data_IF_864215184251
#
_entry.id   IF_864215184251
#
_cell.length_a   1.000
_cell.length_b   1.000
_cell.length_c   1.000
_cell.angle_alpha   90.00
_cell.angle_beta   90.00
_cell.angle_gamma   90.00
#
_symmetry.space_group_name_H-M   'P 1'
#
loop_
_entity.id
_entity.type
_entity.pdbx_description
1 polymer ?
#
# COMPACT_ATOMS: atom_id res chain seq x y z
N UNK A 1 113.94 101.05 88.79
CA UNK A 1 113.62 102.36 89.74
C UNK A 1 115.25 103.15 89.54
N UNK A 2 115.34 104.28 89.07
CA UNK A 2 116.26 104.92 89.23
C UNK A 2 116.33 105.43 90.68
N UNK A 3 117.82 105.05 91.17
CA UNK A 3 117.51 105.42 92.89
C UNK A 3 117.95 107.30 92.87
N UNK A 4 116.97 107.96 93.80
CA UNK A 4 117.01 109.32 93.84
C UNK A 4 118.40 109.92 94.86
N UNK A 5 119.52 109.40 94.19
CA UNK A 5 120.49 110.25 95.52
C UNK A 5 120.21 111.61 95.28
N UNK A 6 119.63 112.46 96.69
CA UNK A 6 119.74 113.87 97.18
C UNK A 6 120.65 114.55 97.35
N UNK A 7 122.07 115.09 97.00
CA UNK A 7 122.90 116.06 96.87
C UNK A 7 122.80 117.30 97.18
N UNK A 8 122.39 117.77 98.30
CA UNK A 8 122.11 119.00 99.28
C UNK A 8 122.93 119.79 99.85
N UNK A 9 124.26 119.55 99.43
CA UNK A 9 125.39 120.21 99.38
C UNK A 9 126.65 120.32 97.97
N UNK A 10 126.33 120.61 97.39
CA UNK A 10 126.93 121.45 95.91
C UNK A 10 126.57 122.48 95.40
N UNK A 11 127.42 122.84 94.50
CA UNK A 11 127.58 124.54 94.22
C UNK A 11 126.52 124.22 92.68
N UNK A 12 125.35 125.02 92.97
CA UNK A 12 123.78 125.19 91.42
C UNK A 12 124.79 124.38 90.38
N UNK A 13 125.42 124.96 89.95
CA UNK A 13 126.07 124.14 88.59
C UNK A 13 126.28 122.74 88.54
N UNK A 14 126.74 122.29 89.81
CA UNK A 14 126.43 120.16 89.75
C UNK A 14 125.20 119.79 89.77
N UNK A 15 124.58 120.72 90.48
CA UNK A 15 123.29 120.11 90.94
C UNK A 15 122.32 120.33 89.49
N UNK A 16 122.71 121.21 88.35
CA UNK A 16 122.15 121.02 87.32
C UNK A 16 122.69 119.97 86.46
N UNK A 17 123.79 119.85 86.80
CA UNK A 17 124.81 118.74 85.88
C UNK A 17 124.34 117.21 86.47
N UNK A 18 124.04 117.09 87.49
CA UNK A 18 123.45 115.84 88.37
C UNK A 18 122.06 115.62 87.55
N UNK A 19 121.38 116.92 87.59
CA UNK A 19 119.72 116.52 87.26
C UNK A 19 119.98 116.75 85.25
N UNK A 20 120.79 116.94 84.99
CA UNK A 20 121.18 116.72 83.10
C UNK A 20 121.17 115.04 83.02
N UNK A 21 122.24 114.69 84.23
CA UNK A 21 122.31 113.36 83.87
C UNK A 21 121.14 112.53 84.01
N UNK A 22 120.74 112.71 85.47
CA UNK A 22 119.25 111.88 85.37
C UNK A 22 118.50 111.93 84.90
N UNK A 23 118.01 113.06 84.28
CA UNK A 23 117.24 113.28 82.67
C UNK A 23 117.79 112.36 81.37
N UNK A 24 119.09 112.42 81.49
CA UNK A 24 119.60 111.61 80.40
C UNK A 24 119.51 110.32 80.94
N UNK A 25 119.71 109.58 81.46
CA UNK A 25 119.51 108.10 82.41
C UNK A 25 117.98 107.38 81.76
N UNK A 26 117.02 108.62 82.70
CA UNK A 26 115.96 108.23 82.52
C UNK A 26 115.30 108.39 80.56
N UNK A 27 115.67 109.61 79.96
CA UNK A 27 115.62 109.35 78.43
C UNK A 27 116.33 108.72 78.04
N UNK A 28 117.35 107.84 78.15
CA UNK A 28 118.13 106.16 77.75
C UNK A 28 117.43 105.10 78.12
N UNK A 29 116.44 105.34 79.31
CA UNK A 29 115.83 103.97 79.79
C UNK A 29 114.37 104.25 78.84
N UNK A 30 113.94 104.68 78.54
CA UNK A 30 113.13 105.12 78.13
C UNK A 30 112.60 105.21 76.55
N UNK A 31 113.97 105.53 76.11
CA UNK A 31 113.94 105.09 74.68
C UNK A 31 114.58 103.98 74.42
N UNK A 32 115.56 102.93 75.35
CA UNK A 32 115.73 101.62 75.10
C UNK A 32 114.37 101.02 75.35
N UNK A 33 113.38 101.20 76.25
CA UNK A 33 112.33 100.81 76.41
C UNK A 33 111.30 100.70 75.02
N UNK A 34 111.32 102.18 74.42
CA UNK A 34 110.49 102.20 72.86
C UNK A 34 111.29 101.13 72.15
N UNK A 35 112.81 100.99 72.06
CA UNK A 35 113.54 100.42 71.20
C UNK A 35 113.08 98.63 71.78
N UNK A 36 112.90 98.55 73.14
CA UNK A 36 112.76 97.23 72.92
C UNK A 36 110.41 97.00 72.80
N UNK A 37 109.75 97.84 73.40
CA UNK A 37 108.55 97.73 72.40
C UNK A 37 108.36 97.80 71.07
N UNK A 38 109.29 98.42 70.89
CA UNK A 38 109.41 98.29 68.98
C UNK A 38 109.94 97.32 67.99
N UNK A 39 110.38 96.34 68.96
CA UNK A 39 111.11 95.40 68.30
C UNK A 39 110.06 94.13 68.52
N UNK A 40 108.88 94.51 69.53
CA UNK A 40 108.45 93.35 70.16
C UNK A 40 106.68 93.29 68.86
N UNK A 41 106.63 94.65 68.66
CA UNK A 41 105.61 94.80 67.81
C UNK A 41 105.81 94.74 66.29
N UNK A 42 107.51 94.80 65.89
CA UNK A 42 107.37 94.09 64.97
C UNK A 42 107.22 92.56 64.80
N UNK A 43 108.36 92.41 65.89
CA UNK A 43 107.80 90.49 65.90
C UNK A 43 106.46 89.89 65.94
N UNK A 44 105.67 90.88 66.70
CA UNK A 44 104.04 90.71 66.48
C UNK A 44 103.32 90.64 65.16
N UNK A 45 103.57 91.71 64.35
CA UNK A 45 104.09 92.00 63.34
C UNK A 45 104.08 91.08 62.40
N UNK A 46 105.14 90.37 62.21
CA UNK A 46 105.92 89.48 61.57
C UNK A 46 104.85 87.72 61.91
N UNK A 47 104.28 87.97 62.83
CA UNK A 47 103.82 86.34 63.09
C UNK A 47 102.38 86.88 62.88
N UNK A 48 101.71 87.74 62.78
CA UNK A 48 100.18 87.89 62.53
C UNK A 48 100.31 87.69 61.23
N UNK A 49 101.46 88.63 60.27
CA UNK A 49 101.27 87.95 58.86
C UNK A 49 102.05 86.87 58.33
N UNK A 50 102.78 86.04 59.12
CA UNK A 50 102.97 84.27 58.87
C UNK A 50 101.63 83.73 59.27
N UNK A 51 101.00 83.94 59.98
CA UNK A 51 99.70 83.55 60.46
C UNK A 51 97.98 83.45 59.31
N UNK A 52 97.90 85.00 59.19
CA UNK A 52 97.06 85.22 57.79
C UNK A 52 97.93 84.75 56.82
N UNK A 53 98.95 84.75 56.23
CA UNK A 53 99.72 84.23 55.07
C UNK A 53 99.37 82.52 55.14
N UNK A 54 99.65 81.54 56.09
CA UNK A 54 99.13 80.02 56.32
C UNK A 54 97.78 80.26 56.15
N UNK A 55 96.76 80.66 56.96
CA UNK A 55 95.40 81.12 56.65
C UNK A 55 94.76 80.86 55.40
N UNK A 56 95.45 81.65 54.62
CA UNK A 56 95.52 82.08 52.92
C UNK A 56 96.08 81.01 52.43
N UNK A 57 97.19 80.60 52.59
CA UNK A 57 97.60 79.19 51.97
C UNK A 57 96.19 77.32 52.24
N UNK A 58 96.02 77.94 53.18
CA UNK A 58 94.77 76.83 53.78
C UNK A 58 93.50 76.66 53.42
N UNK A 59 93.16 77.91 52.78
CA UNK A 59 91.82 78.54 52.34
C UNK A 59 92.01 78.27 50.43
N UNK A 60 92.78 78.65 50.31
CA UNK A 60 93.40 78.80 48.69
C UNK A 60 93.66 76.61 48.38
N UNK A 61 93.93 75.59 49.46
CA UNK A 61 93.82 74.49 49.46
C UNK A 61 92.77 73.69 49.78
N UNK A 62 91.94 74.27 50.43
CA UNK A 62 90.73 73.91 50.63
C UNK A 62 89.89 74.00 49.36
N UNK A 63 90.00 75.24 48.47
CA UNK A 63 89.04 75.46 47.43
C UNK A 63 89.51 74.35 46.21
N UNK A 64 91.49 74.19 45.91
CA UNK A 64 91.93 73.36 45.27
C UNK A 64 91.46 71.66 45.67
N UNK A 65 91.10 71.78 47.11
CA UNK A 65 90.93 69.81 47.29
C UNK A 65 89.03 70.34 46.88
N UNK A 66 88.26 70.85 47.32
CA UNK A 66 86.50 70.58 46.97
C UNK A 66 86.38 71.13 45.40
N UNK A 67 87.32 71.32 44.65
CA UNK A 67 87.15 71.27 43.19
C UNK A 67 87.53 70.08 42.55
N UNK A 68 88.76 69.89 43.13
CA UNK A 68 89.42 67.96 42.99
C UNK A 68 88.10 67.09 43.16
N UNK A 69 87.69 66.89 44.32
CA UNK A 69 86.43 66.57 44.83
C UNK A 69 85.07 66.59 44.25
N UNK A 70 84.94 67.49 43.76
CA UNK A 70 83.63 67.78 42.38
C UNK A 70 83.97 67.11 40.80
N UNK A 71 85.57 67.84 40.40
CA UNK A 71 85.97 66.95 39.67
C UNK A 71 85.62 65.30 39.57
N UNK A 72 86.35 64.44 40.62
CA UNK A 72 86.15 63.33 40.73
C UNK A 72 84.99 62.59 40.67
N UNK A 73 84.27 63.31 41.64
CA UNK A 73 82.99 63.01 41.51
C UNK A 73 82.37 63.20 40.16
N UNK A 74 82.40 63.47 39.49
CA UNK A 74 81.64 64.04 38.07
C UNK A 74 82.66 63.41 36.62
N UNK A 75 83.52 62.84 37.20
CA UNK A 75 84.58 61.77 36.86
C UNK A 75 84.15 60.66 36.83
N UNK A 76 83.60 59.84 38.25
CA UNK A 76 83.04 58.99 38.84
C UNK A 76 81.28 58.71 37.90
N UNK A 77 81.19 59.50 38.44
CA UNK A 77 79.29 59.79 37.58
C UNK A 77 79.22 59.20 36.08
N UNK A 78 80.38 60.32 34.90
CA UNK A 78 80.78 59.94 33.91
C UNK A 78 81.07 58.21 33.82
N UNK A 79 81.45 57.82 34.30
CA UNK A 79 81.87 56.77 34.47
C UNK A 79 80.90 55.21 34.55
N UNK A 80 80.18 55.59 35.75
CA UNK A 80 79.35 55.02 36.03
C UNK A 80 78.60 54.83 34.92
N UNK A 81 77.73 56.30 34.65
CA UNK A 81 76.82 56.63 33.38
C UNK A 81 76.69 55.68 31.87
N UNK A 82 77.89 55.79 31.73
CA UNK A 82 78.84 54.83 30.55
C UNK A 82 78.42 53.37 30.82
N UNK A 83 78.88 53.04 31.46
CA UNK A 83 78.88 51.90 32.22
C UNK A 83 77.42 51.07 32.13
N UNK A 84 76.37 52.03 32.35
CA UNK A 84 74.78 51.42 32.89
C UNK A 84 74.10 51.82 31.35
N UNK A 85 75.02 52.64 30.32
CA UNK A 85 74.25 52.93 29.23
C UNK A 85 75.16 51.92 28.18
N UNK A 86 76.20 51.52 28.46
CA UNK A 86 76.81 50.33 27.24
C UNK A 86 75.73 49.18 28.17
N UNK A 87 75.99 48.70 29.36
CA UNK A 87 74.74 47.55 29.64
C UNK A 87 74.03 47.32 29.07
N UNK A 88 72.85 48.54 28.93
CA UNK A 88 71.26 48.78 28.71
C UNK A 88 71.61 48.07 27.23
N UNK A 89 72.76 49.01 26.55
CA UNK A 89 73.01 48.40 24.90
C UNK A 89 73.33 47.15 24.75
N UNK A 90 74.36 46.43 25.46
CA UNK A 90 74.23 45.07 25.60
C UNK A 90 72.98 43.93 25.57
N UNK A 91 71.89 44.39 26.54
CA UNK A 91 70.78 43.82 26.96
C UNK A 91 69.87 43.63 25.47
N UNK A 92 69.80 44.94 25.10
CA UNK A 92 68.93 45.18 23.85
C UNK A 92 69.38 44.56 22.64
N UNK A 93 70.68 44.32 22.40
CA UNK A 93 71.15 43.56 21.45
C UNK A 93 70.68 42.13 22.00
N UNK A 94 71.51 41.43 22.76
CA UNK A 94 70.82 40.21 23.22
C UNK A 94 69.89 40.05 22.87
N UNK A 95 68.82 40.31 23.33
CA UNK A 95 67.61 40.64 23.53
C UNK A 95 67.16 40.43 21.14
N UNK A 96 68.00 41.30 20.54
CA UNK A 96 67.57 41.27 18.86
C UNK A 96 68.13 39.88 18.82
N UNK A 97 69.10 39.29 18.87
CA UNK A 97 70.09 37.96 18.70
C UNK A 97 69.43 37.29 19.15
N UNK A 98 68.53 37.40 19.89
CA UNK A 98 67.57 36.28 20.61
C UNK A 98 66.50 35.92 19.68
N UNK A 99 65.83 37.21 19.24
CA UNK A 99 64.58 37.13 18.32
C UNK A 99 64.74 36.42 16.92
N UNK A 100 66.02 37.24 16.38
CA UNK A 100 66.47 36.46 15.13
C UNK A 100 67.31 35.36 15.15
N UNK A 101 67.64 35.15 16.50
CA UNK A 101 68.08 33.15 16.37
C UNK A 101 66.74 32.80 16.32
N UNK A 102 65.53 32.78 16.41
CA UNK A 102 64.52 32.73 16.71
C UNK A 102 63.53 32.25 15.36
N UNK A 103 63.61 33.25 14.75
CA UNK A 103 63.39 33.70 13.62
C UNK A 103 64.23 32.49 12.56
N UNK A 104 65.37 32.75 12.44
CA UNK A 104 66.19 32.26 11.79
C UNK A 104 65.67 30.75 11.67
N UNK A 105 65.57 29.88 12.70
CA UNK A 105 65.53 28.51 13.08
C UNK A 105 63.89 28.11 12.47
N UNK A 106 63.11 29.04 12.63
CA UNK A 106 61.58 28.72 12.00
C UNK A 106 61.77 28.69 10.68
N UNK A 107 62.31 29.80 10.14
CA UNK A 107 62.15 29.67 8.44
C UNK A 107 62.97 28.31 7.93
N UNK A 108 64.28 27.99 8.71
CA UNK A 108 64.88 26.45 9.04
C UNK A 108 63.93 25.96 8.32
N UNK A 109 63.15 25.56 9.86
CA UNK A 109 62.15 24.16 9.85
C UNK A 109 61.08 24.49 8.42
N UNK A 110 60.74 25.73 8.32
CA UNK A 110 59.88 26.05 6.97
C UNK A 110 60.73 25.18 5.51
N UNK A 111 61.64 25.66 5.33
CA UNK A 111 62.15 25.25 4.58
C UNK A 111 62.78 23.70 4.17
N UNK A 112 63.13 23.55 5.37
CA UNK A 112 63.09 21.98 5.65
C UNK A 112 61.99 20.97 5.18
N UNK A 113 60.86 21.32 5.42
CA UNK A 113 59.73 21.01 5.60
C UNK A 113 58.95 21.15 4.37
N UNK A 114 59.31 22.20 3.37
CA UNK A 114 58.85 22.34 2.00
C UNK A 114 60.30 21.77 0.86
N UNK A 115 61.20 21.41 1.42
CA UNK A 115 62.24 20.60 0.70
C UNK A 115 61.98 19.21 0.93
N UNK A 116 61.22 18.72 1.73
CA UNK A 116 61.14 17.13 2.25
C UNK A 116 59.41 16.88 1.09
N UNK A 117 58.98 17.62 1.19
CA UNK A 117 57.61 18.29 0.37
C UNK A 117 57.79 18.29 -1.20
N UNK A 118 58.92 18.70 -1.45
CA UNK A 118 59.27 19.19 -3.12
C UNK A 118 60.10 17.25 -3.37
N UNK A 119 60.74 16.71 -2.40
CA UNK A 119 60.97 15.26 -2.20
C UNK A 119 60.39 14.60 -2.96
N UNK A 120 59.66 14.65 -2.16
CA UNK A 120 58.14 12.99 -2.25
C UNK A 120 57.29 13.93 -3.15
N UNK A 121 57.11 14.66 -3.94
CA UNK A 121 56.51 15.10 -5.10
C UNK A 121 57.14 14.76 -6.03
N UNK A 122 58.90 15.12 -6.48
CA UNK A 122 59.73 15.15 -7.71
C UNK A 122 59.39 13.18 -7.72
N UNK A 123 58.91 12.50 -7.11
CA UNK A 123 59.00 11.40 -7.95
C UNK A 123 58.13 11.13 -8.61
N UNK A 124 56.65 11.86 -8.35
CA UNK A 124 55.36 11.99 -9.60
C UNK A 124 55.40 12.47 -11.02
N UNK A 125 56.45 13.60 -10.49
CA UNK A 125 57.08 14.51 -11.71
C UNK A 125 57.53 14.18 -12.59
N UNK A 126 58.62 13.06 -11.97
CA UNK A 126 59.50 12.43 -12.56
C UNK A 126 58.77 11.19 -13.68
N UNK A 127 58.12 10.68 -13.02
CA UNK A 127 57.23 9.49 -13.55
C UNK A 127 55.99 10.13 -14.99
N UNK A 128 55.70 11.09 -14.35
CA UNK A 128 54.92 12.03 -15.74
C UNK A 128 55.77 12.49 -16.74
N UNK A 129 56.88 13.33 -16.71
CA UNK A 129 57.69 13.51 -17.72
C UNK A 129 58.09 12.03 -18.40
N UNK A 130 59.11 10.91 -17.43
CA UNK A 130 58.65 9.51 -18.07
C UNK A 130 57.80 8.73 -19.08
N UNK A 131 56.60 9.32 -18.73
CA UNK A 131 55.40 8.63 -19.49
C UNK A 131 55.20 9.74 -20.57
N UNK A 132 55.57 11.04 -20.53
CA UNK A 132 55.38 11.79 -21.60
C UNK A 132 56.46 11.60 -22.89
N UNK A 133 57.84 10.94 -22.54
CA UNK A 133 58.76 10.80 -23.04
C UNK A 133 58.84 9.53 -23.65
N UNK A 134 58.00 8.59 -23.09
CA UNK A 134 57.85 7.00 -23.94
C UNK A 134 56.37 7.60 -24.85
N UNK A 135 55.90 8.72 -24.93
CA UNK A 135 54.63 8.97 -25.35
C UNK A 135 54.13 10.24 -25.95
N UNK A 136 55.41 10.47 -26.80
CA UNK A 136 55.15 12.10 -26.73
C UNK A 136 54.12 12.55 -28.30
N UNK A 137 53.81 11.39 -28.69
CA UNK A 137 52.94 11.78 -30.12
C UNK A 137 51.10 11.95 -29.34
N UNK A 138 50.47 11.59 -28.20
CA UNK A 138 49.43 11.53 -27.68
C UNK A 138 49.64 12.97 -26.66
N UNK A 139 50.91 12.89 -26.08
CA UNK A 139 51.02 13.89 -24.89
C UNK A 139 52.19 14.47 -24.46
N UNK A 140 52.34 15.76 -25.55
CA UNK A 140 53.80 16.58 -25.58
C UNK A 140 53.75 17.45 -24.64
N UNK A 141 53.10 17.62 -23.77
CA UNK A 141 52.89 18.08 -22.51
C UNK A 141 52.47 16.96 -21.10
N UNK A 142 53.41 17.18 -19.93
CA UNK A 142 52.64 16.36 -18.96
C UNK A 142 51.15 17.00 -18.50
N UNK A 143 51.37 18.34 -18.76
CA UNK A 143 49.93 18.84 -18.09
C UNK A 143 48.63 18.18 -19.52
N UNK A 144 48.49 17.78 -20.54
CA UNK A 144 47.78 17.20 -21.35
C UNK A 144 47.27 15.26 -20.78
N UNK A 145 48.36 14.85 -19.84
CA UNK A 145 48.67 13.44 -19.60
C UNK A 145 47.06 13.75 -18.31
N UNK A 146 47.59 15.03 -17.42
CA UNK A 146 46.87 15.32 -16.35
C UNK A 146 45.35 15.54 -16.81
N UNK A 147 45.26 16.34 -18.01
CA UNK A 147 43.81 16.92 -18.22
C UNK A 147 42.94 15.78 -18.78
N UNK A 148 43.98 14.57 -19.36
CA UNK A 148 42.90 13.66 -20.23
C UNK A 148 42.59 12.57 -19.12
N UNK A 149 43.66 12.30 -17.75
CA UNK A 149 43.11 12.04 -16.87
C UNK A 149 42.25 12.15 -15.75
N UNK A 150 41.87 13.37 -15.69
CA UNK A 150 40.85 14.33 -15.20
C UNK A 150 39.57 13.85 -16.09
N UNK A 151 39.75 14.16 -17.71
CA UNK A 151 37.93 13.95 -18.49
C UNK A 151 37.61 12.34 -18.19
N UNK A 152 38.80 11.39 -17.86
CA UNK A 152 39.04 10.03 -18.15
C UNK A 152 38.00 9.57 -16.79
N UNK A 153 38.44 10.01 -15.72
CA UNK A 153 37.97 10.17 -14.07
C UNK A 153 36.75 10.56 -14.02
N UNK A 154 36.64 11.65 -14.46
CA UNK A 154 35.05 12.30 -14.64
C UNK A 154 34.22 11.49 -15.15
N UNK A 155 34.23 11.39 -16.72
CA UNK A 155 33.62 10.71 -17.41
C UNK A 155 33.06 9.03 -16.92
N UNK A 156 34.55 8.12 -16.31
CA UNK A 156 34.41 7.16 -15.95
C UNK A 156 33.59 6.86 -14.89
N UNK A 157 33.70 8.23 -13.26
CA UNK A 157 32.68 8.77 -12.69
C UNK A 157 31.38 8.64 -12.70
N UNK A 158 30.73 9.43 -13.90
CA UNK A 158 29.60 9.97 -14.38
C UNK A 158 28.74 8.85 -15.23
N UNK A 159 29.76 7.72 -16.14
CA UNK A 159 29.17 6.48 -16.54
C UNK A 159 29.30 5.43 -15.17
N UNK A 160 29.41 5.41 -14.49
CA UNK A 160 29.50 5.01 -13.14
C UNK A 160 28.05 4.76 -12.53
N UNK A 161 27.83 6.11 -12.27
CA UNK A 161 26.82 6.96 -11.63
C UNK A 161 25.49 6.51 -12.48
N UNK A 162 25.69 6.51 -13.78
CA UNK A 162 24.56 6.33 -14.46
C UNK A 162 24.66 4.73 -15.00
N UNK A 163 25.44 3.97 -14.79
CA UNK A 163 25.07 2.36 -14.57
C UNK A 163 24.20 2.40 -13.37
N UNK A 164 24.89 2.52 -12.48
CA UNK A 164 24.08 2.50 -11.25
C UNK A 164 22.50 2.75 -11.32
N UNK A 165 21.98 3.94 -11.44
CA UNK A 165 20.59 4.56 -11.99
C UNK A 165 20.11 3.85 -13.08
N UNK A 166 20.26 3.31 -13.92
CA UNK A 166 20.01 2.49 -15.02
C UNK A 166 19.23 1.29 -14.43
N UNK A 167 20.42 0.38 -13.36
CA UNK A 167 20.43 -0.55 -13.11
C UNK A 167 18.93 -1.13 -11.93
N UNK A 168 19.05 0.02 -11.38
CA UNK A 168 18.19 0.47 -10.54
C UNK A 168 16.29 0.74 -11.30
N UNK A 169 16.58 1.53 -12.19
CA UNK A 169 15.73 1.76 -12.83
C UNK A 169 15.41 0.65 -13.80
N UNK A 170 16.03 -0.37 -14.19
CA UNK A 170 15.92 -1.74 -14.83
C UNK A 170 14.97 -2.61 -13.78
N UNK A 171 15.57 -2.60 -12.42
CA UNK A 171 14.90 -3.32 -11.80
C UNK A 171 13.90 -3.25 -10.64
N UNK A 172 13.18 -1.49 -10.73
CA UNK A 172 12.19 -1.58 -10.35
C UNK A 172 11.16 -1.68 -11.70
N UNK A 173 11.65 -1.52 -13.03
CA UNK A 173 10.58 -2.29 -13.66
C UNK A 173 10.46 -3.52 -13.85
N UNK A 174 11.22 -4.13 -13.79
CA UNK A 174 11.59 -5.80 -13.51
C UNK A 174 10.10 -5.98 -12.43
N UNK A 175 10.35 -5.62 -11.20
CA UNK A 175 9.29 -5.72 -10.06
C UNK A 175 8.07 -5.36 -10.10
N UNK A 176 8.00 -4.07 -10.92
CA UNK A 176 6.36 -3.99 -11.27
C UNK A 176 5.97 -4.71 -12.78
N UNK A 177 6.35 -5.12 -13.38
CA UNK A 177 5.85 -6.35 -14.46
C UNK A 177 6.18 -7.45 -14.09
N UNK A 178 6.81 -8.05 -12.71
CA UNK A 178 6.56 -9.17 -11.69
C UNK A 178 5.09 -9.23 -10.80
N UNK A 179 5.06 -7.96 -10.25
CA UNK A 179 3.96 -7.96 -9.74
C UNK A 179 2.36 -7.35 -10.58
N UNK A 180 2.52 -7.02 -11.89
CA UNK A 180 1.56 -7.05 -12.85
C UNK A 180 1.04 -8.55 -13.29
N UNK A 181 2.43 -9.32 -13.63
CA UNK A 181 1.94 -10.63 -14.21
C UNK A 181 1.29 -11.38 -12.63
N UNK A 182 1.53 -11.41 -11.66
CA UNK A 182 1.13 -11.87 -10.80
C UNK A 182 -0.31 -11.69 -10.57
N UNK A 183 -0.46 -10.36 -10.59
CA UNK A 183 -2.42 -9.72 -10.20
C UNK A 183 -2.87 -10.23 -11.40
N UNK A 184 -2.40 -10.20 -12.82
CA UNK A 184 -3.18 -10.44 -13.74
C UNK A 184 -3.41 -12.28 -13.72
N UNK A 185 -2.76 -12.99 -13.61
CA UNK A 185 -2.49 -14.21 -12.49
C UNK A 185 -3.72 -14.53 -11.87
N UNK A 186 -3.48 -13.49 -11.19
CA UNK A 186 -5.00 -13.80 -10.37
C UNK A 186 -6.36 -13.54 -10.18
N UNK A 187 -6.48 -12.91 -11.23
CA UNK A 187 -7.52 -12.26 -11.71
C UNK A 187 -7.98 -13.42 -13.11
N UNK A 188 -7.19 -13.88 -13.81
CA UNK A 188 -7.53 -15.15 -14.56
C UNK A 188 -7.95 -16.31 -13.28
N UNK A 189 -7.38 -16.84 -12.37
CA UNK A 189 -8.13 -17.42 -11.23
C UNK A 189 -9.43 -17.16 -11.20
N UNK A 190 -9.73 -15.80 -10.55
CA UNK A 190 -10.61 -15.46 -10.35
C UNK A 190 -11.57 -15.34 -11.22
N UNK A 191 -11.78 -15.17 -12.88
CA UNK A 191 -12.74 -15.35 -13.14
C UNK A 191 -12.84 -16.84 -13.69
N UNK A 192 -11.89 -17.88 -13.82
CA UNK A 192 -12.14 -19.20 -14.11
C UNK A 192 -12.71 -19.98 -12.53
N UNK A 193 -12.39 -19.50 -11.75
CA UNK A 193 -13.54 -19.54 -10.32
C UNK A 193 -15.03 -19.01 -10.43
N UNK A 194 -15.23 -17.80 -11.55
CA UNK A 194 -16.45 -17.51 -11.59
C UNK A 194 -17.54 -17.91 -12.43
N UNK A 195 -16.32 -18.31 -13.20
CA UNK A 195 -17.07 -19.47 -14.76
C UNK A 195 -17.52 -20.92 -14.62
N UNK A 196 -16.75 -21.69 -13.33
CA UNK A 196 -17.02 -22.37 -12.38
C UNK A 196 -18.28 -22.62 -11.39
N UNK A 197 -18.06 -21.57 -11.14
CA UNK A 197 -19.42 -21.13 -10.22
C UNK A 197 -20.72 -20.87 -11.15
N UNK A 198 -20.60 -20.44 -12.32
CA UNK A 198 -22.07 -19.90 -13.29
C UNK A 198 -22.07 -21.35 -14.35
N UNK A 199 -21.01 -22.38 -14.71
CA UNK A 199 -21.29 -23.41 -15.06
C UNK A 199 -22.14 -24.14 -13.62
N UNK A 200 -21.60 -24.48 -12.72
CA UNK A 200 -22.38 -25.00 -11.77
C UNK A 200 -23.61 -24.68 -11.89
N UNK A 201 -24.30 -23.62 -12.27
CA UNK A 201 -25.86 -22.74 -12.20
C UNK A 201 -26.20 -23.20 -12.80
N UNK A 202 -25.71 -23.05 -14.29
CA UNK A 202 -26.10 -23.37 -15.39
C UNK A 202 -26.83 -24.97 -15.42
N UNK A 203 -25.85 -25.71 -15.35
CA UNK A 203 -26.21 -27.44 -15.19
C UNK A 203 -27.18 -27.57 -14.13
N UNK A 204 -27.28 -27.04 -13.05
CA UNK A 204 -28.72 -27.14 -11.87
C UNK A 204 -29.60 -26.49 -12.84
N UNK A 205 -29.84 -25.66 -13.43
CA UNK A 205 -31.14 -24.86 -14.23
C UNK A 205 -31.90 -25.90 -14.63
N UNK A 206 -30.47 -26.57 -15.83
CA UNK A 206 -30.50 -27.48 -16.79
C UNK A 206 -31.15 -28.55 -16.36
N UNK A 207 -30.58 -28.83 -15.34
CA UNK A 207 -31.02 -30.41 -14.73
C UNK A 207 -32.65 -30.69 -14.22
N UNK A 208 -32.77 -29.01 -13.48
CA UNK A 208 -34.24 -28.99 -13.51
C UNK A 208 -35.33 -28.70 -14.34
N UNK A 209 -34.34 -28.13 -15.56
CA UNK A 209 -35.34 -28.00 -16.64
C UNK A 209 -35.69 -29.38 -17.06
N UNK A 210 -34.94 -30.16 -17.10
CA UNK A 210 -35.23 -31.69 -17.98
C UNK A 210 -36.34 -32.22 -16.75
N UNK A 211 -35.90 -31.99 -15.82
CA UNK A 211 -36.89 -32.89 -14.42
C UNK A 211 -38.21 -32.20 -14.65
N UNK A 212 -38.41 -30.84 -15.24
CA UNK A 212 -39.68 -30.55 -15.29
C UNK A 212 -40.12 -30.93 -16.71
N UNK A 213 -39.77 -30.91 -17.64
CA UNK A 213 -40.14 -31.10 -18.87
C UNK A 213 -40.02 -32.63 -18.84
N UNK A 214 -39.51 -33.60 -18.09
CA UNK A 214 -40.03 -34.75 -17.91
C UNK A 214 -41.60 -35.22 -16.83
N UNK A 215 -41.79 -34.44 -16.35
CA UNK A 215 -43.10 -34.31 -15.55
C UNK A 215 -43.78 -33.67 -16.89
N UNK A 216 -43.58 -32.88 -17.37
CA UNK A 216 -44.59 -32.42 -17.98
C UNK A 216 -45.02 -33.50 -18.74
N UNK A 217 -43.96 -34.28 -19.74
CA UNK A 217 -44.21 -35.39 -20.76
C UNK A 217 -44.41 -36.41 -20.26
N UNK A 218 -44.81 -37.04 -18.53
CA UNK A 218 -45.71 -37.88 -18.16
C UNK A 218 -47.16 -37.08 -17.76
N UNK A 219 -47.27 -36.16 -17.58
CA UNK A 219 -48.80 -35.51 -17.19
C UNK A 219 -48.98 -35.91 -18.72
N UNK A 220 -48.74 -34.99 -20.02
CA UNK A 220 -49.34 -35.24 -21.01
C UNK A 220 -49.36 -36.75 -21.63
N UNK A 221 -48.52 -37.34 -21.55
CA UNK A 221 -48.60 -38.89 -21.96
C UNK A 221 -50.11 -39.66 -20.98
N UNK A 222 -50.24 -39.09 -19.65
CA UNK A 222 -51.16 -39.60 -19.19
C UNK A 222 -52.56 -38.73 -19.35
N UNK A 223 -52.53 -37.69 -19.72
CA UNK A 223 -53.57 -37.05 -20.28
C UNK A 223 -53.99 -37.87 -21.66
N UNK A 224 -53.22 -37.54 -22.63
CA UNK A 224 -53.23 -38.31 -24.20
C UNK A 224 -54.01 -39.79 -23.69
N UNK A 225 -53.20 -40.90 -22.77
CA UNK A 225 -53.73 -42.12 -22.73
C UNK A 225 -55.24 -41.77 -22.90
N UNK A 226 -55.98 -41.16 -21.11
CA UNK A 226 -56.96 -40.50 -20.99
C UNK A 226 -57.99 -40.35 -22.18
N UNK A 227 -57.62 -39.19 -23.34
CA UNK A 227 -58.23 -39.41 -24.44
C UNK A 227 -58.45 -40.21 -25.77
N UNK A 228 -57.07 -41.37 -25.54
CA UNK A 228 -56.88 -42.29 -26.38
C UNK A 228 -58.32 -43.54 -25.76
N UNK A 229 -58.08 -43.49 -24.76
CA UNK A 229 -59.14 -44.40 -24.18
C UNK A 229 -60.73 -43.65 -24.02
N UNK A 230 -61.13 -42.53 -24.02
CA UNK A 230 -61.98 -42.12 -24.14
C UNK A 230 -62.67 -42.19 -25.80
N UNK A 231 -61.97 -41.93 -26.40
CA UNK A 231 -61.92 -41.92 -27.97
C UNK A 231 -62.65 -43.53 -28.33
N UNK A 232 -62.02 -44.67 -27.75
CA UNK A 232 -62.02 -46.06 -27.62
C UNK A 232 -63.48 -46.58 -27.30
N UNK A 233 -63.99 -45.51 -26.16
CA UNK A 233 -65.36 -45.72 -26.01
C UNK A 233 -66.07 -44.70 -26.68
N UNK A 234 -66.16 -43.77 -27.49
CA UNK A 234 -67.17 -43.08 -28.13
C UNK A 234 -67.01 -44.05 -29.42
N UNK A 235 -66.06 -44.41 -29.96
CA UNK A 235 -65.82 -45.45 -31.23
C UNK A 235 -66.60 -46.87 -30.73
N UNK A 236 -66.69 -47.45 -29.78
CA UNK A 236 -67.25 -48.02 -29.28
C UNK A 236 -69.22 -48.33 -29.18
N UNK A 237 -69.54 -47.02 -28.52
CA UNK A 237 -70.84 -46.71 -28.35
C UNK A 237 -71.44 -46.24 -29.62
N UNK A 238 -70.50 -45.50 -30.60
CA UNK A 238 -71.41 -45.42 -31.85
C UNK A 238 -71.16 -46.99 -32.85
N UNK A 239 -70.36 -47.66 -32.60
CA UNK A 239 -70.50 -49.44 -33.20
C UNK A 239 -71.45 -49.71 -32.65
N UNK A 240 -72.04 -49.59 -31.45
CA UNK A 240 -73.10 -50.13 -30.78
C UNK A 240 -74.48 -49.95 -31.15
N UNK A 241 -74.33 -48.57 -31.52
CA UNK A 241 -75.27 -47.62 -31.67
C UNK A 241 -75.63 -47.97 -33.26
N UNK A 242 -74.45 -48.01 -34.10
CA UNK A 242 -74.71 -48.60 -35.63
C UNK A 242 -75.20 -50.34 -36.02
N UNK A 243 -75.10 -51.34 -34.84
CA UNK A 243 -75.25 -52.63 -34.65
C UNK A 243 -77.16 -52.52 -33.78
N UNK A 244 -77.45 -51.59 -33.18
CA UNK A 244 -78.75 -51.56 -32.76
C UNK A 244 -79.66 -50.80 -33.73
N UNK A 245 -79.08 -49.67 -34.75
CA UNK A 245 -79.82 -49.34 -35.28
C UNK A 245 -80.03 -49.99 -36.88
N UNK A 246 -78.92 -50.49 -36.93
CA UNK A 246 -78.65 -50.47 -38.70
C UNK A 246 -79.44 -52.51 -38.96
N UNK A 247 -80.19 -52.37 -39.91
CA UNK A 247 -80.95 -53.63 -40.61
C UNK A 247 -82.24 -53.95 -40.30
N UNK A 248 -82.46 -55.58 -40.07
CA UNK A 248 -84.05 -55.58 -39.89
C UNK A 248 -84.34 -54.62 -38.42
N UNK A 249 -83.30 -55.05 -37.85
CA UNK A 249 -83.69 -54.37 -36.07
C UNK A 249 -84.18 -52.91 -35.44
N UNK A 250 -83.71 -52.06 -37.01
CA UNK A 250 -83.89 -50.43 -36.64
C UNK A 250 -85.21 -50.39 -37.19
N UNK A 251 -86.22 -51.15 -37.60
CA UNK A 251 -87.63 -51.04 -37.65
C UNK A 251 -88.54 -52.15 -37.28
N UNK A 252 -87.85 -52.16 -35.77
CA UNK A 252 -88.68 -53.64 -34.88
C UNK A 252 -88.19 -52.57 -33.16
N UNK A 253 -87.75 -51.30 -33.03
CA UNK A 253 -87.93 -50.75 -31.75
C UNK A 253 -89.47 -50.04 -31.77
N UNK A 254 -90.02 -50.00 -30.61
CA UNK A 254 -91.60 -49.25 -30.93
C UNK A 254 -91.68 -48.17 -29.75
N UNK A 255 -90.55 -48.46 -28.92
CA UNK A 255 -90.40 -47.11 -27.86
C UNK A 255 -89.28 -45.82 -28.20
N UNK A 256 -89.30 -45.56 -29.99
CA UNK A 256 -88.67 -44.95 -30.22
C UNK A 256 -89.51 -43.78 -31.28
N UNK A 257 -90.87 -43.66 -30.69
CA UNK A 257 -91.91 -42.62 -31.26
C UNK A 257 -91.75 -41.42 -30.26
N UNK A 258 -91.10 -40.37 -30.90
CA UNK A 258 -90.16 -39.37 -29.43
C UNK A 258 -89.02 -38.25 -29.91
N UNK A 259 -89.39 -38.04 -31.19
CA UNK A 259 -88.53 -36.54 -31.53
C UNK A 259 -87.33 -36.50 -32.40
N UNK A 260 -87.31 -37.11 -33.65
CA UNK A 260 -86.47 -36.89 -34.40
C UNK A 260 -86.99 -36.16 -35.56
N UNK A 261 -86.43 -34.39 -35.30
CA UNK A 261 -87.11 -33.81 -36.80
C UNK A 261 -85.70 -33.72 -37.00
N UNK A 262 -85.98 -34.32 -38.81
CA UNK A 262 -84.59 -33.74 -39.75
C UNK A 262 -85.02 -32.26 -40.04
N UNK A 263 -83.79 -31.72 -40.05
CA UNK A 263 -83.92 -30.47 -40.53
C UNK A 263 -82.57 -30.38 -41.72
N UNK A 264 -82.92 -30.31 -42.83
CA UNK A 264 -81.39 -30.55 -43.53
C UNK A 264 -80.78 -29.15 -43.98
N UNK A 265 -79.87 -29.67 -44.91
CA UNK A 265 -78.31 -28.40 -44.68
C UNK A 265 -79.19 -27.82 -46.21
N UNK A 266 -79.05 -26.61 -46.31
CA UNK A 266 -78.50 -25.15 -47.08
C UNK A 266 -77.98 -23.75 -46.83
N UNK A 267 -77.56 -23.28 -47.74
CA UNK A 267 -77.51 -22.10 -47.99
C UNK A 267 -75.85 -21.39 -47.25
N UNK A 268 -74.95 -20.98 -48.02
CA UNK A 268 -74.52 -20.30 -49.16
C UNK A 268 -75.33 -18.65 -49.51
N UNK A 269 -74.30 -17.77 -49.73
CA UNK A 269 -74.59 -16.36 -49.16
C UNK A 269 -73.36 -15.67 -48.26
N UNK A 270 -71.94 -15.32 -48.92
CA UNK A 270 -71.64 -14.41 -49.29
C UNK A 270 -71.95 -12.97 -49.12
N UNK A 271 -70.80 -12.21 -48.78
CA UNK A 271 -70.60 -10.80 -48.50
C UNK A 271 -68.82 -10.89 -48.35
N UNK A 272 -68.07 -9.78 -48.88
CA UNK A 272 -67.70 -9.26 -49.90
C UNK A 272 -68.29 -7.75 -49.65
N UNK A 273 -67.71 -6.82 -49.18
CA UNK A 273 -65.99 -5.99 -49.48
C UNK A 273 -65.66 -5.25 -47.97
N UNK A 274 -64.66 -4.82 -47.58
CA UNK A 274 -63.94 -3.29 -48.41
C UNK A 274 -62.69 -3.87 -48.61
N UNK A 275 -61.74 -3.06 -49.45
CA UNK A 275 -60.30 -2.78 -49.26
C UNK A 275 -59.68 -2.09 -50.04
N UNK A 276 -59.56 -1.03 -49.26
CA UNK A 276 -58.24 -0.27 -50.04
C UNK A 276 -57.29 0.61 -48.32
N UNK A 277 -55.94 0.48 -48.48
CA UNK A 277 -55.08 0.58 -49.51
C UNK A 277 -54.52 2.00 -50.02
N UNK A 278 -53.63 1.73 -48.97
CA UNK A 278 -51.96 3.04 -49.73
C UNK A 278 -50.87 3.17 -48.75
N UNK A 279 -49.83 3.04 -49.08
CA UNK A 279 -48.26 3.82 -48.78
C UNK A 279 -47.58 2.73 -46.80
N UNK A 280 -46.58 2.45 -47.11
CA UNK A 280 -45.46 2.21 -48.17
C UNK A 280 -45.01 2.90 -46.79
N UNK A 281 -43.88 2.80 -46.12
CA UNK A 281 -42.14 2.69 -46.52
C UNK A 281 -41.50 1.73 -45.44
N UNK A 282 -39.88 1.63 -45.79
CA UNK A 282 -39.07 1.07 -45.68
C UNK A 282 -38.34 1.36 -44.80
N UNK A 283 -38.03 0.69 -44.01
CA UNK A 283 -36.24 0.25 -43.02
C UNK A 283 -36.15 -1.26 -42.51
N UNK A 284 -35.02 -1.28 -43.14
CA UNK A 284 -33.98 -1.79 -41.84
C UNK A 284 -34.25 -3.47 -40.92
N UNK A 285 -34.06 -4.34 -41.05
CA UNK A 285 -33.59 -6.05 -40.10
C UNK A 285 -32.65 -5.04 -39.23
N UNK A 286 -32.76 -5.05 -38.14
CA UNK A 286 -32.19 -6.53 -37.21
C UNK A 286 -30.62 -6.62 -37.07
N UNK A 287 -30.01 -7.25 -35.88
CA UNK A 287 -30.75 -7.60 -34.68
C UNK A 287 -29.64 -7.46 -33.53
N UNK A 288 -29.56 -7.48 -32.19
CA UNK A 288 -30.00 -8.44 -31.46
C UNK A 288 -29.50 -8.64 -30.07
N UNK A 289 -30.06 -8.54 -29.12
CA UNK A 289 -31.23 -9.20 -28.32
C UNK A 289 -31.55 -9.26 -26.91
N UNK A 290 -32.39 -8.31 -26.70
CA UNK A 290 -33.09 -8.64 -25.19
C UNK A 290 -34.16 -9.51 -24.80
N UNK A 291 -34.10 -10.72 -24.29
CA UNK A 291 -35.05 -11.89 -24.38
C UNK A 291 -36.11 -11.70 -23.01
N UNK A 292 -36.99 -10.72 -23.05
CA UNK A 292 -37.87 -10.84 -22.06
C UNK A 292 -39.03 -11.59 -22.32
N UNK A 293 -39.87 -12.50 -21.73
CA UNK A 293 -40.48 -13.21 -21.25
C UNK A 293 -41.68 -13.71 -22.42
N UNK A 294 -41.73 -14.92 -23.28
CA UNK A 294 -42.70 -15.28 -23.88
C UNK A 294 -43.17 -16.51 -23.05
N UNK A 295 -44.65 -15.71 -22.48
CA UNK A 295 -45.85 -15.94 -22.12
C UNK A 295 -46.49 -17.72 -22.82
N UNK A 296 -46.20 -18.60 -22.06
CA UNK A 296 -46.47 -20.00 -23.33
C UNK A 296 -48.18 -19.94 -23.48
N UNK A 297 -47.99 -19.82 -25.19
CA UNK A 297 -49.17 -19.42 -25.60
C UNK A 297 -49.51 -21.17 -25.61
N UNK A 298 -50.54 -21.71 -25.11
CA UNK A 298 -51.17 -23.50 -25.07
C UNK A 298 -51.69 -23.51 -26.20
N UNK A 299 -50.41 -23.90 -27.34
CA UNK A 299 -50.72 -25.07 -28.49
C UNK A 299 -50.56 -26.35 -28.37
N UNK A 300 -51.57 -27.22 -27.63
CA UNK A 300 -51.18 -28.25 -27.79
C UNK A 300 -51.08 -28.95 -29.29
N UNK A 301 -50.09 -29.59 -29.79
CA UNK A 301 -49.51 -30.75 -30.92
C UNK A 301 -50.56 -31.66 -31.52
N UNK A 302 -52.41 -31.03 -31.43
CA UNK A 302 -53.19 -32.24 -31.81
C UNK A 302 -54.49 -31.83 -31.40
N UNK A 303 -54.65 -31.16 -32.91
CA UNK A 303 -56.01 -30.18 -33.16
C UNK A 303 -57.60 -30.93 -32.89
N UNK A 304 -57.58 -31.20 -31.36
CA UNK A 304 -58.82 -31.76 -30.59
C UNK A 304 -58.59 -30.63 -29.58
N UNK A 305 -59.92 -29.62 -29.78
CA UNK A 305 -59.99 -29.04 -28.03
C UNK A 305 -60.87 -29.28 -27.39
N UNK A 306 -60.35 -29.50 -25.76
CA UNK A 306 -61.20 -29.16 -24.74
C UNK A 306 -62.72 -29.34 -25.02
N UNK A 307 -63.25 -28.54 -25.56
CA UNK A 307 -64.62 -28.29 -26.12
C UNK A 307 -65.32 -29.49 -27.07
N UNK A 308 -64.33 -29.80 -28.03
CA UNK A 308 -64.42 -30.68 -28.72
C UNK A 308 -64.40 -32.32 -28.36
N UNK A 309 -64.09 -32.23 -27.37
CA UNK A 309 -63.51 -33.66 -26.23
C UNK A 309 -65.22 -33.62 -25.42
N UNK A 310 -65.68 -32.62 -24.75
CA UNK A 310 -66.44 -32.41 -24.02
C UNK A 310 -68.12 -33.13 -25.34
N UNK A 311 -67.90 -32.09 -26.36
CA UNK A 311 -69.19 -32.12 -27.40
C UNK A 311 -69.37 -33.54 -27.54
N UNK A 312 -68.09 -34.37 -28.13
CA UNK A 312 -68.45 -35.76 -28.33
C UNK A 312 -68.89 -36.54 -27.10
N UNK A 313 -68.07 -36.19 -26.40
CA UNK A 313 -68.85 -36.77 -24.68
C UNK A 313 -70.13 -37.15 -24.50
N UNK A 314 -70.47 -35.42 -24.91
CA UNK A 314 -71.95 -35.20 -24.40
C UNK A 314 -73.03 -36.29 -25.84
N UNK A 315 -72.59 -36.25 -27.20
CA UNK A 315 -72.94 -37.24 -28.07
C UNK A 315 -73.07 -38.11 -28.17
N UNK A 316 -71.94 -38.59 -27.36
CA UNK A 316 -72.41 -40.29 -26.79
C UNK A 316 -72.97 -41.04 -25.69
N UNK A 317 -73.16 -40.15 -25.23
CA UNK A 317 -74.08 -40.66 -24.38
C UNK A 317 -75.47 -40.35 -24.56
N UNK A 318 -75.86 -39.50 -25.79
CA UNK A 318 -77.26 -39.72 -26.13
C UNK A 318 -77.27 -40.80 -27.35
N UNK A 319 -76.25 -41.25 -27.84
CA UNK A 319 -76.24 -42.29 -28.18
C UNK A 319 -76.12 -43.46 -27.72
N UNK A 320 -75.89 -43.57 -26.71
CA UNK A 320 -75.88 -44.90 -25.48
C UNK A 320 -77.31 -44.74 -24.68
N UNK A 321 -78.15 -44.17 -24.98
CA UNK A 321 -79.42 -43.77 -24.29
C UNK A 321 -80.30 -44.51 -25.68
N UNK A 322 -80.33 -44.22 -26.67
CA UNK A 322 -80.92 -45.32 -27.88
C UNK A 322 -80.57 -46.72 -27.62
N UNK A 323 -79.15 -46.71 -27.51
CA UNK A 323 -78.79 -48.57 -27.46
C UNK A 323 -79.59 -49.00 -26.09
N UNK A 324 -80.15 -48.43 -25.12
CA UNK A 324 -80.74 -48.71 -23.62
C UNK A 324 -81.78 -48.79 -24.22
N UNK A 325 -82.69 -47.94 -25.22
CA UNK A 325 -83.93 -48.41 -25.45
C UNK A 325 -84.38 -49.44 -25.90
N UNK A 326 -83.16 -49.44 -27.22
CA UNK A 326 -83.37 -50.59 -28.09
C UNK A 326 -83.11 -51.91 -27.38
N UNK A 327 -82.19 -52.18 -26.34
CA UNK A 327 -82.44 -53.32 -25.05
C UNK A 327 -83.35 -53.54 -24.89
N UNK A 328 -84.11 -52.49 -23.96
CA UNK A 328 -85.64 -52.83 -23.58
C UNK A 328 -86.59 -53.45 -24.51
N UNK A 329 -86.81 -53.11 -25.48
CA UNK A 329 -87.23 -53.42 -26.44
C UNK A 329 -87.17 -54.64 -26.71
N UNK A 330 -85.92 -55.10 -27.15
CA UNK A 330 -85.76 -56.73 -27.71
C UNK A 330 -85.84 -57.48 -26.30
N UNK A 331 -85.60 -56.92 -25.07
CA UNK A 331 -85.80 -57.86 -24.01
C UNK A 331 -87.50 -57.95 -23.33
N UNK A 332 -87.84 -56.94 -23.62
CA UNK A 332 -89.66 -57.42 -24.15
C UNK A 332 -90.43 -58.13 -25.04
N UNK A 333 -89.14 -58.09 -26.47
CA UNK A 333 -90.07 -59.40 -27.00
C UNK A 333 -89.47 -60.44 -27.06
N UNK A 334 -87.68 -60.65 -26.19
CA UNK A 334 -87.68 -62.07 -26.19
C UNK A 334 -88.71 -62.59 -25.16
N UNK A 335 -89.03 -61.77 -23.76
CA UNK A 335 -90.06 -62.13 -22.90
C UNK A 335 -91.43 -62.43 -23.39
N UNK A 336 -92.02 -61.73 -24.32
CA UNK A 336 -92.91 -62.31 -25.33
C UNK A 336 -93.13 -63.58 -25.80
N UNK A 337 -92.09 -63.64 -26.37
CA UNK A 337 -91.41 -65.12 -27.27
C UNK A 337 -91.75 -66.09 -26.40
N UNK A 338 -91.22 -65.62 -25.02
CA UNK A 338 -91.39 -67.52 -23.59
C UNK A 338 -92.18 -67.40 -23.56
N UNK A 339 -92.96 -66.31 -23.25
CA UNK A 339 -94.30 -66.82 -22.69
C UNK A 339 -95.58 -67.38 -23.61
N UNK A 340 -95.67 -67.00 -25.26
CA UNK A 340 -95.96 -67.45 -26.13
C UNK A 340 -95.55 -68.73 -26.42
N UNK A 341 -94.20 -69.18 -25.97
CA UNK A 341 -93.82 -70.56 -26.32
C UNK A 341 -94.52 -71.02 -24.92
N UNK A 342 -94.86 -70.90 -24.01
CA UNK A 342 -95.57 -71.48 -22.62
C UNK A 342 -96.83 -71.62 -22.48
N UNK A 343 -97.68 -70.72 -23.64
CA UNK A 343 -99.20 -71.19 -23.98
C UNK A 343 -99.26 -72.17 -25.21
N UNK A 344 -98.25 -72.37 -25.87
CA UNK A 344 -98.36 -73.32 -27.25
C UNK A 344 -97.76 -74.26 -26.78
N UNK A 345 -96.35 -74.45 -25.67
CA UNK A 345 -96.63 -76.12 -24.92
C UNK A 345 -98.15 -76.42 -23.82
N UNK A 346 -99.12 -75.35 -23.78
CA UNK A 346 -100.01 -75.97 -23.20
C UNK A 346 -101.07 -76.31 -24.13
N UNK A 347 -101.12 -75.61 -25.24
CA UNK A 347 -101.92 -76.55 -26.35
C UNK A 347 -101.63 -77.68 -26.88
N UNK A 348 -100.40 -77.99 -27.13
CA UNK A 348 -100.01 -79.27 -27.74
C UNK A 348 -100.32 -80.58 -27.34
N UNK A 349 -100.25 -80.37 -25.48
CA UNK A 349 -100.93 -81.60 -24.75
C UNK A 349 -102.36 -81.73 -25.15
N UNK A 350 -102.98 -80.85 -25.47
CA UNK A 350 -104.07 -81.49 -25.34
C UNK A 350 -104.68 -82.30 -27.03
N UNK A 351 -104.01 -82.53 -27.93
CA UNK A 351 -103.92 -82.61 -29.42
C UNK A 351 -103.38 -83.73 -29.62
N UNK A 352 -102.97 -84.63 -28.83
CA UNK A 352 -101.98 -85.94 -28.88
C UNK A 352 -103.22 -87.08 -28.81
N UNK A 353 -104.30 -86.88 -28.03
CA UNK A 353 -104.95 -88.22 -27.57
C UNK A 353 -106.24 -89.02 -28.75
N UNK A 354 -106.01 -88.60 -29.98
CA UNK A 354 -107.14 -88.95 -30.86
C UNK A 354 -106.71 -89.41 -32.36
N UNK A 355 -106.10 -90.30 -32.74
CA UNK A 355 -105.53 -90.94 -34.00
C UNK A 355 -104.68 -92.32 -33.69
N UNK A 356 -105.55 -93.17 -34.45
CA UNK A 356 -104.91 -94.69 -34.45
C UNK A 356 -104.43 -95.51 -33.23
N UNK A 357 -104.63 -96.52 -33.13
CA UNK A 357 -105.95 -97.86 -33.60
C UNK A 357 -105.25 -98.64 -34.93
N UNK A 358 -104.89 -99.39 -34.41
CA UNK A 358 -104.03 -100.61 -35.32
C UNK A 358 -102.39 -101.34 -35.37
N UNK A 359 -102.73 -101.70 -34.31
CA UNK A 359 -100.95 -102.90 -34.07
C UNK A 359 -101.50 -103.02 -32.84
N UNK A 360 -102.00 -104.55 -32.80
CA UNK A 360 -102.71 -105.61 -31.23
C UNK A 360 -100.95 -106.79 -31.73
N UNK A 361 -100.50 -107.26 -30.60
CA UNK A 361 -100.48 -107.63 -29.32
C UNK A 361 -99.22 -107.74 -28.47
N UNK A 362 -98.87 -107.06 -27.10
CA UNK A 362 -98.97 -107.54 -26.15
C UNK A 362 -97.66 -108.73 -26.07
N UNK A 363 -96.82 -109.07 -24.68
CA UNK A 363 -97.02 -109.06 -23.12
C UNK A 363 -96.18 -109.39 -22.11
N UNK A 364 -95.90 -108.41 -21.46
CA UNK A 364 -95.66 -108.53 -19.96
C UNK A 364 -94.68 -109.02 -19.56
N UNK A 365 -93.81 -108.86 -18.22
CA UNK A 365 -94.07 -108.03 -16.92
C UNK A 365 -92.79 -109.00 -15.81
N UNK A 366 -91.95 -108.28 -14.68
CA UNK A 366 -91.96 -106.60 -14.32
C UNK A 366 -90.85 -106.25 -13.68
N UNK A 367 -90.42 -105.66 -12.55
CA UNK A 367 -91.51 -104.67 -11.60
C UNK A 367 -90.63 -103.99 -10.62
N UNK A 368 -91.18 -103.15 -10.22
CA UNK A 368 -91.34 -102.22 -8.91
C UNK A 368 -89.90 -101.98 -8.48
N UNK A 369 -89.57 -100.67 -7.57
CA UNK A 369 -88.90 -99.98 -6.28
C UNK A 369 -88.84 -98.66 -6.11
N UNK A 370 -89.60 -98.48 -5.29
CA UNK A 370 -90.23 -97.02 -5.27
C UNK A 370 -89.39 -96.00 -3.81
N UNK A 371 -89.82 -94.49 -3.72
CA UNK A 371 -88.74 -94.12 -2.61
C UNK A 371 -87.70 -93.57 -2.45
N UNK A 372 -87.11 -92.48 -1.65
CA UNK A 372 -87.90 -91.07 -1.30
C UNK A 372 -86.65 -90.57 -0.51
N UNK A 373 -87.13 -89.06 -0.21
CA UNK A 373 -86.51 -88.73 1.00
C UNK A 373 -85.05 -87.62 0.79
N UNK A 374 -85.07 -86.29 0.44
CA UNK A 374 -84.96 -85.42 1.07
C UNK A 374 -83.56 -85.06 2.14
N UNK A 375 -83.17 -84.30 1.84
CA UNK A 375 -82.23 -83.76 3.48
C UNK A 375 -80.69 -83.59 2.77
N UNK A 376 -80.05 -82.25 2.39
CA UNK A 376 -80.05 -80.82 3.87
C UNK A 376 -78.38 -80.68 3.97
N UNK A 377 -77.65 -79.90 3.79
CA UNK A 377 -76.93 -78.82 4.51
C UNK A 377 -75.83 -79.58 5.82
N UNK A 378 -74.46 -79.60 5.66
CA UNK A 378 -73.99 -78.61 5.67
C UNK A 378 -72.15 -78.75 5.32
N UNK A 379 -71.94 -77.62 4.97
CA UNK A 379 -70.39 -77.52 5.82
C UNK A 379 -69.70 -77.86 6.65
N UNK A 380 -68.15 -77.80 6.58
CA UNK A 380 -67.62 -76.54 6.56
C UNK A 380 -66.07 -76.58 6.90
N UNK A 381 -65.08 -75.90 5.95
CA UNK A 381 -63.89 -75.26 6.72
C UNK A 381 -62.54 -76.21 6.66
N UNK A 382 -61.05 -75.96 6.18
CA UNK A 382 -61.26 -73.86 5.85
C UNK A 382 -59.97 -73.64 6.38
N UNK A 383 -59.21 -72.81 6.11
CA UNK A 383 -58.04 -72.27 6.34
C UNK A 383 -56.68 -72.06 5.66
N UNK A 384 -56.01 -71.47 4.36
CA UNK A 384 -55.51 -69.68 5.46
C UNK A 384 -54.78 -70.07 5.83
N UNK A 385 -53.34 -69.24 6.07
CA UNK A 385 -52.85 -68.04 5.32
C UNK A 385 -51.16 -67.95 5.01
N UNK A 386 -50.82 -67.31 3.97
CA UNK A 386 -49.48 -67.05 4.08
C UNK A 386 -49.72 -65.58 3.37
N UNK A 387 -48.83 -64.29 3.67
CA UNK A 387 -48.78 -63.38 2.99
C UNK A 387 -47.78 -62.69 3.71
N UNK A 388 -47.61 -61.88 2.59
CA UNK A 388 -46.08 -60.31 2.93
C UNK A 388 -44.71 -61.06 2.29
N UNK A 389 -44.36 -60.18 1.44
CA UNK A 389 -43.22 -59.53 1.50
C UNK A 389 -43.77 -57.61 0.33
#
# INVERSE_FOLDING_TARGET
>A
MPQTLTLNHVSPATRLLEKRRQMFEVQEALDAQKEEFARREDAFHRREEGLRKKDLELQESLIKFNKFLQENESKRNRAVKRASDEVKQRMNKEQEVARLQAQLTALQRESDALGAQVRHHLKYTRYLELVQEAVPEDYPEVSDLVNRYHTLRETNRDLSRNQITHEEESESKRLEFAAFQKERANEILTFNNRIAALQRALEREELLGVRLQHETDASLRATTQKTLALGQIIMAIGNLLQRCTSGIHGQILKHVEGSYHAQGNNQSGNDSHDGTGSGGNASGNSASSAGSTNAPSGKTPSGISEADVIHHGQRAMIDLDVVAAYMMDFTAIIQGRIDAQRAQKKAAVAAAAASQAGGVVTTFTAGNGDGSHTGAVSSIGGGSTATIR
#
